data_IF_240489193730
#
_entry.id   IF_240489193730
#
_cell.length_a   1.000
_cell.length_b   1.000
_cell.length_c   1.000
_cell.angle_alpha   90.00
_cell.angle_beta   90.00
_cell.angle_gamma   90.00
#
_symmetry.space_group_name_H-M   'P 1'
#
loop_
_entity.id
_entity.type
_entity.pdbx_description
1 polymer ?
#
# COMPACT_ATOMS: atom_id res chain seq x y z
N UNK A 1 1.90 13.08 23.59
CA UNK A 1 0.77 13.42 22.53
C UNK A 1 1.32 12.94 21.42
N UNK A 2 2.55 13.29 20.90
CA UNK A 2 2.90 12.71 19.60
C UNK A 2 3.25 11.60 18.84
N UNK A 3 3.11 10.70 20.25
CA UNK A 3 3.49 9.07 20.05
C UNK A 3 2.14 8.77 19.64
N UNK A 4 0.95 9.10 19.72
CA UNK A 4 -0.31 8.81 19.01
C UNK A 4 -0.51 8.78 17.74
N UNK A 5 0.03 9.93 17.01
CA UNK A 5 -0.34 10.27 16.18
C UNK A 5 0.64 9.28 14.89
N UNK A 6 1.66 8.82 15.12
CA UNK A 6 2.43 7.81 14.60
C UNK A 6 1.73 6.33 14.34
N UNK A 7 1.30 6.05 16.03
CA UNK A 7 0.62 5.01 15.80
C UNK A 7 -0.65 4.95 15.22
N UNK A 8 -1.41 6.24 14.89
CA UNK A 8 -2.53 6.72 14.27
C UNK A 8 -2.14 6.19 12.42
N UNK A 9 -0.87 6.64 12.33
CA UNK A 9 -0.48 7.14 10.78
C UNK A 9 -0.18 5.13 10.54
N UNK A 10 0.46 4.72 11.38
CA UNK A 10 1.39 3.18 10.70
C UNK A 10 -0.07 2.25 11.30
N UNK A 11 -1.87 2.19 11.93
CA UNK A 11 -2.28 1.70 11.80
C UNK A 11 -3.47 2.19 10.18
N UNK A 12 -3.33 3.29 10.07
CA UNK A 12 -3.66 3.66 8.37
C UNK A 12 -3.00 2.81 7.69
N UNK A 13 -1.72 2.93 7.34
CA UNK A 13 -0.95 2.02 6.73
C UNK A 13 -1.32 0.56 6.19
N UNK A 14 -1.56 -0.13 7.56
CA UNK A 14 -2.13 -1.48 8.11
C UNK A 14 -3.46 -1.64 7.17
N UNK A 15 -4.11 -0.51 7.73
CA UNK A 15 -5.70 -0.56 6.47
C UNK A 15 -5.63 -0.92 5.28
N UNK A 16 -4.99 0.27 4.61
CA UNK A 16 -4.38 0.41 3.39
C UNK A 16 -3.99 -0.74 2.65
N UNK A 17 -2.85 -1.43 3.24
CA UNK A 17 -2.53 -2.73 2.85
C UNK A 17 -4.12 -4.16 2.97
N UNK A 18 -4.63 -4.06 3.94
CA UNK A 18 -5.90 -4.74 3.79
C UNK A 18 -7.05 -4.70 3.03
N UNK A 19 -7.28 -3.21 2.59
CA UNK A 19 -7.94 -2.93 1.52
C UNK A 19 -7.24 -3.27 0.35
N UNK A 20 -6.06 -2.99 -0.09
CA UNK A 20 -5.29 -3.27 -1.23
C UNK A 20 -5.57 -5.44 -1.43
N UNK A 21 -5.12 -6.34 -0.05
CA UNK A 21 -5.94 -7.37 0.00
C UNK A 21 -6.88 -7.89 -0.23
N UNK A 22 -7.96 -7.17 -0.12
CA UNK A 22 -9.58 -7.52 -0.21
C UNK A 22 -9.87 -6.84 -1.91
N UNK A 23 -9.51 -5.84 -2.19
CA UNK A 23 -9.46 -5.35 -3.95
C UNK A 23 -9.23 -6.71 -4.84
N UNK A 24 -7.61 -7.32 -4.18
CA UNK A 24 -7.13 -8.07 -5.14
C UNK A 24 -7.75 -9.50 -4.61
N UNK A 25 -8.10 -10.00 -3.80
CA UNK A 25 -9.22 -11.04 -3.49
C UNK A 25 -10.50 -11.63 -3.90
N UNK A 26 -10.88 -10.15 -4.26
CA UNK A 26 -12.55 -9.95 -4.79
C UNK A 26 -11.83 -9.99 -6.63
N UNK A 27 -10.75 -9.65 -7.00
CA UNK A 27 -10.70 -9.47 -8.25
C UNK A 27 -10.34 -11.12 -8.85
N UNK A 28 -9.46 -12.05 -7.83
CA UNK A 28 -9.55 -13.46 -8.40
C UNK A 28 -10.75 -14.70 -7.81
N UNK A 29 -11.83 -14.10 -6.86
CA UNK A 29 -12.62 -14.37 -6.32
C UNK A 29 -11.73 -15.51 -5.19
N UNK A 30 -11.15 -15.20 -5.08
CA UNK A 30 -10.27 -16.32 -4.03
C UNK A 30 -9.56 -15.97 -2.83
N UNK A 31 -10.23 -16.00 -1.24
CA UNK A 31 -9.33 -14.76 -0.27
C UNK A 31 -8.23 -16.04 0.33
N UNK A 32 -7.69 -17.16 -0.30
CA UNK A 32 -6.80 -17.74 -0.39
C UNK A 32 -5.58 -17.53 -1.16
N UNK A 33 -5.37 -16.38 -1.98
CA UNK A 33 -4.92 -15.66 -2.91
C UNK A 33 -3.38 -15.99 -2.51
N UNK A 34 -2.84 -15.42 -1.68
CA UNK A 34 -1.79 -15.65 -1.15
C UNK A 34 -0.91 -16.74 -1.16
N UNK A 35 -1.51 -17.59 -0.92
CA UNK A 35 -1.23 -19.42 -1.06
C UNK A 35 -0.33 -19.79 -2.21
N UNK A 36 -0.99 -18.94 -3.43
CA UNK A 36 -0.63 -19.40 -4.97
C UNK A 36 -0.72 -17.87 -5.40
N UNK A 37 0.68 -17.59 -4.88
CA UNK A 37 0.99 -15.84 -5.42
C UNK A 37 1.73 -16.66 -6.81
N UNK A 38 1.08 -16.49 -7.91
CA UNK A 38 1.56 -16.32 -9.64
C UNK A 38 2.01 -14.77 -9.94
N UNK A 39 2.90 -14.94 -10.99
CA UNK A 39 3.25 -13.68 -11.63
C UNK A 39 2.03 -12.40 -11.59
N UNK A 40 0.81 -13.05 -11.89
CA UNK A 40 -0.35 -11.97 -11.96
C UNK A 40 -0.98 -11.78 -10.84
N UNK A 41 -1.40 -11.83 -9.78
CA UNK A 41 -1.56 -11.92 -8.59
C UNK A 41 -0.89 -10.74 -8.23
N UNK A 42 1.00 -10.91 -8.19
CA UNK A 42 1.57 -10.13 -8.05
C UNK A 42 1.37 -8.47 -8.56
N UNK A 43 1.63 -8.97 -9.80
CA UNK A 43 1.76 -7.82 -10.59
C UNK A 43 -0.01 -6.80 -10.30
N UNK A 44 -1.17 -7.66 -10.39
CA UNK A 44 -2.34 -7.32 -9.96
C UNK A 44 -2.34 -6.12 -8.39
N UNK A 45 -1.61 -6.78 -7.49
CA UNK A 45 -1.13 -6.26 -6.07
C UNK A 45 -0.56 -5.01 -6.54
N UNK A 46 0.49 -4.90 -7.71
CA UNK A 46 1.35 -4.07 -7.66
C UNK A 46 0.26 -2.66 -7.98
N UNK A 47 -0.20 -3.03 -9.16
CA UNK A 47 -1.20 -2.06 -9.85
C UNK A 47 -2.28 -1.32 -8.86
N UNK A 48 -2.82 -2.41 -8.38
CA UNK A 48 -3.95 -1.90 -6.83
C UNK A 48 -3.58 -1.03 -6.66
N UNK A 49 -2.54 -1.51 -5.67
CA UNK A 49 -1.57 -0.91 -3.79
C UNK A 49 -1.37 0.66 -4.99
N UNK A 50 -0.14 0.82 -5.84
CA UNK A 50 -0.40 1.86 -6.88
C UNK A 50 -1.51 2.88 -7.06
N UNK A 51 -2.65 2.50 -7.70
CA UNK A 51 -3.46 3.01 -7.84
C UNK A 51 -4.43 3.60 -6.06
N UNK A 52 -4.62 2.60 -5.37
CA UNK A 52 -4.84 3.23 -3.60
C UNK A 52 -4.13 4.15 -2.87
N UNK A 53 -2.55 4.12 -3.49
CA UNK A 53 -1.90 4.72 -2.69
C UNK A 53 -1.87 6.54 -3.30
N UNK A 54 -1.90 6.13 -5.08
CA UNK A 54 -2.51 7.71 -5.49
C UNK A 54 -3.38 8.33 -4.42
N UNK A 55 -4.44 7.20 -4.84
CA UNK A 55 -5.95 7.95 -4.24
C UNK A 55 -5.62 8.49 -2.62
N UNK A 56 -5.34 7.52 -2.42
CA UNK A 56 -4.88 8.25 -0.54
C UNK A 56 -3.78 9.48 -0.57
N UNK A 57 -3.23 9.45 -1.20
CA UNK A 57 -2.45 11.23 -0.91
C UNK A 57 -2.82 11.94 -1.96
N UNK A 58 -4.24 11.57 -3.11
CA UNK A 58 -4.78 12.68 -2.85
C UNK A 58 -5.85 13.53 -2.13
N UNK A 59 -6.42 12.57 -1.31
CA UNK A 59 -7.33 12.75 -0.49
C UNK A 59 -6.60 13.72 0.87
N UNK A 60 -5.49 12.97 0.99
CA UNK A 60 -4.36 13.20 2.12
C UNK A 60 -4.41 14.75 1.96
N UNK A 61 -4.00 15.66 0.44
CA UNK A 61 -3.75 16.17 -0.17
C UNK A 61 -5.34 17.72 -0.20
N UNK A 62 -6.14 16.76 -0.19
CA UNK A 62 -7.49 17.50 -0.40
C UNK A 62 -7.66 17.96 1.01
N UNK A 63 -7.88 17.08 1.99
CA UNK A 63 -8.64 17.21 3.13
C UNK A 63 -6.75 18.05 3.92
N UNK A 64 -6.12 18.43 3.59
CA UNK A 64 -4.89 19.55 3.74
C UNK A 64 -4.54 18.38 5.26
N UNK A 65 -4.39 17.30 5.18
CA UNK A 65 -3.60 16.34 6.42
C UNK A 65 -2.39 16.92 6.41
N UNK A 66 -1.49 17.04 5.06
CA UNK A 66 -0.48 17.47 5.10
C UNK A 66 0.11 18.29 3.88
N UNK A 67 1.13 19.37 3.81
CA UNK A 67 1.32 19.96 2.67
C UNK A 67 3.14 19.54 2.38
N UNK A 68 3.29 19.30 0.79
CA UNK A 68 4.62 19.08 0.79
C UNK A 68 5.40 20.19 0.96
N UNK A 69 6.79 19.97 1.43
CA UNK A 69 7.88 20.60 2.21
C UNK A 69 8.87 20.74 0.91
N UNK A 70 9.54 21.92 0.21
CA UNK A 70 10.28 22.26 -0.53
C UNK A 70 11.56 20.89 -0.65
N UNK A 71 11.93 19.90 0.47
CA UNK A 71 12.55 18.59 0.51
C UNK A 71 12.00 17.65 0.45
N UNK A 72 10.64 17.64 0.10
CA UNK A 72 10.23 16.41 -0.59
C UNK A 72 10.08 16.08 -1.44
N UNK A 73 10.80 14.49 -2.03
CA UNK A 73 10.78 14.47 -3.68
C UNK A 73 9.24 13.91 -3.78
N UNK A 74 9.45 14.77 -4.81
CA UNK A 74 7.49 14.42 -5.66
C UNK A 74 7.76 13.27 -6.86
N UNK A 75 6.76 12.80 -7.13
CA UNK A 75 6.60 11.49 -8.32
C UNK A 75 7.02 12.81 -9.54
N UNK A 76 7.75 12.47 -10.07
CA UNK A 76 6.90 13.02 -11.11
C UNK A 76 6.21 12.77 -12.04
N UNK A 77 5.55 14.19 -12.32
CA UNK A 77 3.95 13.66 -13.04
C UNK A 77 3.08 13.94 -12.45
N UNK A 78 2.68 12.99 -11.24
CA UNK A 78 1.44 12.94 -10.39
C UNK A 78 1.52 14.57 -9.20
N UNK A 79 2.45 14.85 -8.93
CA UNK A 79 2.25 15.59 -7.93
C UNK A 79 2.16 15.12 -6.71
N UNK A 80 2.77 14.26 -6.32
CA UNK A 80 2.14 13.18 -4.93
C UNK A 80 3.98 12.91 -4.06
N UNK A 81 3.44 12.13 -2.81
CA UNK A 81 5.14 11.86 -2.29
C UNK A 81 5.35 10.71 -2.42
N UNK A 82 6.80 11.08 -3.22
CA UNK A 82 7.51 9.70 -3.73
C UNK A 82 7.41 8.86 -2.23
N UNK A 83 7.82 9.03 -1.43
CA UNK A 83 8.03 8.37 -0.21
C UNK A 83 6.85 7.45 0.33
N UNK A 84 5.65 8.14 0.43
CA UNK A 84 4.41 7.28 0.92
C UNK A 84 3.74 6.47 -0.33
N UNK A 85 3.99 6.84 -1.55
CA UNK A 85 3.51 6.28 -3.17
C UNK A 85 4.19 4.71 -2.65
N UNK A 86 5.51 4.87 -2.44
CA UNK A 86 6.26 3.53 -2.59
C UNK A 86 6.26 2.90 -1.76
N UNK A 87 5.91 3.72 -0.26
CA UNK A 87 5.70 2.60 0.71
C UNK A 87 4.37 1.96 0.88
N UNK A 88 3.59 2.24 0.56
CA UNK A 88 2.27 1.35 0.42
C UNK A 88 2.16 0.91 -0.91
N UNK A 89 2.62 1.27 -2.48
CA UNK A 89 2.70 0.61 -3.59
C UNK A 89 3.67 -0.93 -3.02
N UNK A 90 5.23 -0.85 -2.75
CA UNK A 90 5.66 -1.95 -2.13
C UNK A 90 5.79 -2.85 -1.22
N UNK A 91 5.05 -2.29 -0.06
CA UNK A 91 4.54 -3.04 1.02
C UNK A 91 4.23 -4.12 1.17
N UNK A 92 2.77 -4.19 0.49
CA UNK A 92 1.75 -5.13 0.16
C UNK A 92 2.45 -6.75 -0.25
N UNK A 93 3.06 -6.19 -1.29
CA UNK A 93 3.65 -7.06 -1.98
C UNK A 93 4.81 -7.39 -1.49
N UNK A 94 5.45 -7.12 -1.12
CA UNK A 94 7.16 -7.55 0.35
C UNK A 94 6.34 -8.41 1.42
N UNK A 95 4.77 -7.97 1.73
CA UNK A 95 4.17 -9.13 2.99
C UNK A 95 3.62 -9.95 2.47
N UNK A 96 3.09 -10.31 0.98
CA UNK A 96 2.18 -11.54 0.45
C UNK A 96 3.78 -12.38 0.04
N UNK A 97 4.54 -11.67 -0.36
CA UNK A 97 5.77 -12.47 -0.95
C UNK A 97 6.37 -13.33 0.51
N UNK A 98 6.37 -12.09 1.84
CA UNK A 98 7.55 -12.42 3.05
C UNK A 98 6.11 -13.55 3.39
N UNK A 99 4.50 -13.57 3.66
CA UNK A 99 3.86 -14.29 4.33
C UNK A 99 3.85 -15.90 3.44
N UNK A 100 4.31 -16.01 2.44
CA UNK A 100 4.27 -17.29 1.22
C UNK A 100 5.48 -18.02 1.86
N UNK A 101 6.58 -17.45 1.64
CA UNK A 101 8.01 -17.93 2.52
C UNK A 101 8.07 -18.74 3.69
N UNK A 102 6.85 -17.78 5.11
CA UNK A 102 6.76 -18.12 6.04
C UNK A 102 5.82 -19.76 6.05
N UNK A 103 4.94 -19.44 5.48
CA UNK A 103 3.99 -20.09 5.27
C UNK A 103 4.79 -21.86 4.89
N UNK A 104 5.42 -21.84 3.42
CA UNK A 104 6.22 -23.20 3.48
C UNK A 104 6.82 -23.41 4.20
N UNK A 105 7.99 -23.19 5.52
CA UNK A 105 8.53 -23.08 6.18
C UNK A 105 7.93 -24.29 7.39
N UNK A 106 6.66 -24.24 7.49
CA UNK A 106 5.72 -24.19 8.55
C UNK A 106 4.40 -25.41 7.86
#
# INVERSE_FOLDING_TARGET
MEQVYFVLCSLADVLLIFLVYFLVALIFRNPYWIHHLAAAQILTTLLISALVSFLAEKIALYMNWWTYTDQMPLVPFLNIGLSPFLAITLLPVLTFLFSRKINQIF
#
